data_IF_862868772971
#
_entry.id   IF_862868772971
#
_cell.length_a   1.000
_cell.length_b   1.000
_cell.length_c   1.000
_cell.angle_alpha   90.00
_cell.angle_beta   90.00
_cell.angle_gamma   90.00
#
_symmetry.space_group_name_H-M   'P 1'
#
loop_
_entity.id
_entity.type
_entity.pdbx_description
1 polymer ?
#
# COMPACT_ATOMS: atom_id res chain seq x y z
N UNK A 1 -2.80 44.54 29.10
CA UNK A 1 -2.55 44.91 27.43
C UNK A 1 -1.95 43.21 27.14
N UNK A 2 -2.75 42.61 26.17
CA UNK A 2 -2.81 41.37 26.02
C UNK A 2 -1.39 40.52 25.64
N UNK A 3 -1.51 39.33 26.42
CA UNK A 3 -0.48 38.26 25.99
C UNK A 3 -0.95 37.87 24.74
N UNK A 4 -0.02 38.09 23.83
CA UNK A 4 0.21 37.08 22.50
C UNK A 4 0.35 35.76 22.95
N UNK A 5 -0.42 35.09 23.07
CA UNK A 5 -0.92 33.43 23.13
C UNK A 5 -0.47 33.58 21.43
N UNK A 6 0.59 33.14 20.93
CA UNK A 6 0.75 32.63 19.45
C UNK A 6 0.23 31.19 19.86
N UNK A 7 -0.97 30.68 19.01
CA UNK A 7 -1.79 29.94 18.93
C UNK A 7 -0.91 27.75 18.64
N UNK A 8 -0.58 27.00 19.04
CA UNK A 8 0.10 25.88 18.73
C UNK A 8 -1.11 24.65 17.73
N UNK A 9 -1.62 25.34 16.88
CA UNK A 9 -2.55 25.06 16.00
C UNK A 9 -2.31 24.71 14.49
N UNK A 10 -0.56 24.82 14.03
CA UNK A 10 -0.43 24.35 12.87
C UNK A 10 0.28 23.23 12.56
N UNK A 11 0.84 23.16 13.75
CA UNK A 11 1.96 21.50 14.06
C UNK A 11 0.71 20.20 14.16
N UNK A 12 -0.66 20.02 14.45
CA UNK A 12 -1.37 19.02 14.83
C UNK A 12 -1.56 17.82 13.81
N UNK A 13 -1.32 18.26 12.18
CA UNK A 13 -1.44 17.14 11.36
C UNK A 13 -0.25 16.28 10.59
N UNK A 14 0.82 16.37 11.68
CA UNK A 14 1.65 15.75 11.36
C UNK A 14 1.88 14.14 12.40
N UNK A 15 0.85 13.76 13.02
CA UNK A 15 1.05 12.29 14.18
C UNK A 15 0.14 12.16 15.01
N UNK A 16 -0.74 11.42 13.97
CA UNK A 16 -1.24 10.07 14.65
C UNK A 16 -1.08 8.89 13.92
N UNK A 17 -0.95 7.64 14.82
CA UNK A 17 -0.93 6.43 14.85
C UNK A 17 -0.41 5.75 13.77
N UNK A 18 0.28 4.43 14.30
CA UNK A 18 1.45 3.63 14.29
C UNK A 18 1.86 2.46 15.05
N UNK A 19 1.41 2.51 16.40
CA UNK A 19 1.59 1.25 17.60
C UNK A 19 1.62 -0.27 16.78
N UNK A 20 2.21 -0.60 15.96
CA UNK A 20 2.59 -1.82 15.29
C UNK A 20 3.33 -1.15 14.25
N UNK A 21 4.39 -2.49 13.68
CA UNK A 21 5.15 -2.81 12.80
C UNK A 21 4.81 -2.48 11.72
N UNK A 22 3.67 -1.94 10.82
CA UNK A 22 3.32 -1.97 9.52
C UNK A 22 3.51 -0.74 8.71
N UNK A 23 4.08 -0.88 7.64
CA UNK A 23 4.45 0.02 6.64
C UNK A 23 3.15 0.17 5.66
N UNK A 24 2.94 0.94 5.42
CA UNK A 24 1.31 1.27 4.77
C UNK A 24 1.84 3.00 3.97
N UNK A 25 1.39 2.38 2.87
CA UNK A 25 1.86 3.28 1.51
C UNK A 25 0.37 3.80 0.89
N UNK A 26 -0.09 5.00 1.39
CA UNK A 26 -1.62 5.11 0.51
C UNK A 26 -1.86 6.24 -0.24
N UNK A 27 -2.29 5.93 -1.36
CA UNK A 27 -2.22 7.04 -2.79
C UNK A 27 -3.48 6.90 -3.06
N UNK A 28 -3.86 8.57 -3.52
CA UNK A 28 -5.25 9.02 -3.67
C UNK A 28 -4.88 10.06 -4.37
N UNK A 29 -5.00 10.08 -6.13
CA UNK A 29 -5.35 11.08 -7.03
C UNK A 29 -6.19 10.68 -8.38
N UNK A 30 -6.65 11.92 -8.96
CA UNK A 30 -7.32 11.82 -10.16
C UNK A 30 -6.10 11.91 -11.07
N UNK A 31 -6.30 10.67 -11.58
CA UNK A 31 -5.40 11.01 -12.85
C UNK A 31 -5.76 10.43 -14.60
N UNK A 32 -5.59 10.54 -15.46
CA UNK A 32 -5.60 10.48 -16.99
C UNK A 32 -5.47 8.57 -17.12
N UNK A 33 -6.76 8.37 -17.39
CA UNK A 33 -6.67 6.50 -17.93
C UNK A 33 -5.44 6.25 -17.76
N UNK A 34 -4.72 6.32 -18.85
CA UNK A 34 -3.54 5.75 -19.50
C UNK A 34 -2.61 5.52 -18.58
N UNK A 35 -2.28 6.71 -17.80
CA UNK A 35 -1.67 7.08 -16.31
C UNK A 35 -1.97 5.25 -15.35
N UNK A 36 -3.21 5.44 -15.02
CA UNK A 36 -3.62 4.60 -14.01
C UNK A 36 -3.66 3.24 -14.68
N UNK A 37 -3.88 2.69 -15.79
CA UNK A 37 -3.15 1.44 -16.51
C UNK A 37 -1.62 0.57 -16.66
N UNK A 38 -1.20 2.31 -16.56
CA UNK A 38 0.84 2.18 -16.65
C UNK A 38 0.46 1.61 -15.34
N UNK A 39 0.48 2.37 -14.49
CA UNK A 39 0.02 1.98 -12.72
C UNK A 39 -0.28 -0.09 -12.59
N UNK A 40 -1.22 -0.20 -13.42
CA UNK A 40 -2.00 -1.72 -13.58
C UNK A 40 -0.89 -2.67 -13.92
N UNK A 41 -0.32 -2.39 -14.89
CA UNK A 41 0.67 -2.98 -15.55
C UNK A 41 2.10 -3.28 -14.97
N UNK A 42 2.36 -1.88 -14.36
CA UNK A 42 3.68 -2.56 -13.57
C UNK A 42 3.18 -2.84 -12.29
N UNK A 43 2.18 -3.09 -11.86
CA UNK A 43 1.12 -4.31 -10.50
C UNK A 43 1.90 -5.58 -11.12
N UNK A 44 0.83 -5.60 -12.46
CA UNK A 44 1.03 -6.89 -12.89
C UNK A 44 2.07 -7.92 -13.16
N UNK A 45 3.10 -6.86 -13.98
CA UNK A 45 4.48 -7.56 -14.21
C UNK A 45 5.41 -7.50 -12.87
N UNK A 46 5.27 -6.79 -11.99
CA UNK A 46 5.87 -6.97 -10.34
C UNK A 46 5.23 -8.61 -9.82
N UNK A 47 3.97 -8.95 -10.12
CA UNK A 47 3.21 -9.97 -9.96
C UNK A 47 4.03 -11.11 -10.27
N UNK A 48 3.74 -11.41 -11.62
CA UNK A 48 4.83 -12.29 -12.79
C UNK A 48 6.09 -12.62 -12.17
N UNK A 49 6.74 -11.30 -11.96
CA UNK A 49 8.65 -11.39 -11.74
C UNK A 49 8.10 -11.83 -10.12
N UNK A 50 7.14 -12.38 -9.71
CA UNK A 50 7.49 -12.53 -8.12
C UNK A 50 8.06 -11.36 -6.89
N UNK A 51 7.84 -10.14 -7.54
CA UNK A 51 8.77 -8.50 -6.76
C UNK A 51 7.54 -7.62 -7.25
N UNK A 52 6.79 -6.56 -6.31
CA UNK A 52 6.69 -5.72 -6.36
C UNK A 52 6.75 -4.62 -5.59
N UNK A 53 7.31 -3.21 -6.54
CA UNK A 53 8.22 -2.15 -5.92
C UNK A 53 6.94 -1.00 -5.73
N UNK A 54 6.79 -0.32 -4.71
CA UNK A 54 5.50 0.64 -4.56
C UNK A 54 6.57 1.83 -3.77
N UNK A 55 6.95 2.91 -4.80
CA UNK A 55 7.53 4.39 -4.46
C UNK A 55 6.46 5.14 -4.31
N UNK A 56 6.91 6.15 -2.50
CA UNK A 56 6.27 6.97 -2.59
C UNK A 56 7.14 7.76 -1.97
N UNK A 57 7.47 9.43 -2.29
CA UNK A 57 8.50 10.12 -1.58
C UNK A 57 10.03 9.30 -1.36
N UNK A 58 10.02 9.18 -0.43
CA UNK A 58 11.22 8.64 0.59
C UNK A 58 10.97 7.02 1.03
N UNK A 59 10.01 6.58 0.55
CA UNK A 59 9.04 5.56 1.69
C UNK A 59 9.41 4.27 0.23
N UNK A 60 10.02 3.60 0.24
CA UNK A 60 9.75 2.21 -0.96
C UNK A 60 9.28 0.87 -0.14
N UNK A 61 8.23 0.09 -0.48
CA UNK A 61 8.04 -0.74 -0.40
C UNK A 61 7.78 -2.07 -1.16
N UNK A 62 8.69 -3.25 -0.48
CA UNK A 62 8.89 -4.37 -1.71
C UNK A 62 8.02 -5.76 -0.94
N UNK A 63 7.22 -5.78 -2.16
CA UNK A 63 6.24 -6.92 -1.97
C UNK A 63 6.94 -8.33 -2.80
N UNK A 64 6.12 -9.34 -2.05
CA UNK A 64 6.55 -10.62 -2.73
C UNK A 64 5.68 -11.80 -2.59
N UNK A 65 4.68 -11.49 -3.77
CA UNK A 65 3.57 -12.19 -3.92
C UNK A 65 3.83 -13.69 -3.43
N UNK A 66 3.21 -14.60 -3.25
CA UNK A 66 3.28 -16.26 -3.11
C UNK A 66 2.82 -17.02 -3.71
N UNK A 67 2.73 -18.02 -4.50
CA UNK A 67 2.35 -18.72 -5.46
C UNK A 67 0.25 -19.14 -5.41
N UNK A 68 0.30 -18.55 -4.04
CA UNK A 68 -1.15 -19.01 -3.98
C UNK A 68 -1.41 -17.39 -3.15
N UNK A 69 -2.77 -16.71 -3.60
CA UNK A 69 -3.28 -15.10 -3.02
C UNK A 69 -4.49 -15.57 -2.77
N UNK A 70 -5.24 -14.68 -2.28
CA UNK A 70 -6.80 -14.32 -1.77
C UNK A 70 -6.78 -13.10 -2.97
N UNK A 71 -7.95 -13.14 -3.48
CA UNK A 71 -8.74 -12.17 -4.47
C UNK A 71 -9.68 -12.09 -4.26
N UNK A 72 -10.54 -10.33 -4.26
CA UNK A 72 -11.71 -10.10 -3.60
C UNK A 72 -11.47 -9.04 -4.81
N UNK A 73 -12.82 -9.06 -5.45
CA UNK A 73 -13.17 -8.25 -6.26
C UNK A 73 -15.01 -7.47 -5.94
N UNK A 74 -14.83 -6.21 -5.77
CA UNK A 74 -15.94 -5.99 -6.06
C UNK A 74 -16.51 -4.60 -7.24
N UNK A 75 -17.51 -4.95 -8.01
CA UNK A 75 -17.98 -4.13 -8.71
C UNK A 75 -19.39 -3.30 -8.50
N UNK A 76 -19.20 -2.20 -8.84
CA UNK A 76 -20.63 -1.27 -8.73
C UNK A 76 -21.01 -0.32 -9.61
N UNK A 77 -22.17 -0.20 -9.92
CA UNK A 77 -22.31 0.78 -10.85
C UNK A 77 -23.52 1.87 -9.99
N UNK A 78 -23.70 3.24 -10.01
CA UNK A 78 -24.80 4.01 -10.32
C UNK A 78 -24.66 4.90 -11.35
N UNK A 79 -26.15 5.52 -11.03
CA UNK A 79 -26.11 6.19 -12.37
C UNK A 79 -25.18 7.41 -12.96
N UNK A 80 -24.31 7.80 -12.35
CA UNK A 80 -23.12 8.47 -12.98
C UNK A 80 -21.82 8.35 -12.10
N UNK A 81 -21.69 7.07 -11.92
CA UNK A 81 -20.37 6.47 -11.32
C UNK A 81 -20.34 4.98 -11.82
N UNK A 82 -18.85 4.85 -11.88
CA UNK A 82 -18.66 3.27 -11.91
C UNK A 82 -17.44 3.06 -10.62
N UNK A 83 -17.41 2.37 -9.99
CA UNK A 83 -16.44 1.81 -8.96
C UNK A 83 -16.13 0.14 -9.27
N UNK A 84 -14.74 0.23 -9.50
CA UNK A 84 -14.29 -1.46 -9.04
C UNK A 84 -13.33 -1.33 -8.14
N UNK A 85 -13.60 -2.13 -7.16
CA UNK A 85 -12.45 -2.26 -5.54
C UNK A 85 -11.61 -3.57 -5.80
N UNK A 86 -10.79 -4.05 -5.92
CA UNK A 86 -9.67 -4.83 -5.91
C UNK A 86 -9.05 -4.95 -4.27
N UNK A 87 -9.23 -6.14 -4.17
CA UNK A 87 -8.29 -6.50 -2.35
C UNK A 87 -7.42 -7.84 -2.87
N UNK A 88 -6.25 -7.69 -2.63
CA UNK A 88 -5.47 -9.22 -2.82
C UNK A 88 -4.58 -8.91 -1.97
N UNK A 89 -4.40 -9.93 -0.95
CA UNK A 89 -3.52 -10.12 0.12
C UNK A 89 -2.99 -11.88 -0.27
N UNK A 90 -1.75 -11.93 0.51
CA UNK A 90 -0.74 -13.05 0.45
C UNK A 90 -0.60 -13.23 1.81
N UNK A 91 -0.25 -14.70 1.83
CA UNK A 91 0.51 -14.28 3.51
C UNK A 91 2.09 -14.29 3.40
N UNK A 92 2.46 -14.46 4.10
CA UNK A 92 4.24 -14.67 3.92
C UNK A 92 5.11 -15.80 4.72
N UNK A 93 5.64 -16.32 3.85
CA UNK A 93 6.07 -17.48 4.25
C UNK A 93 7.04 -17.50 6.02
N UNK A 94 6.11 -18.24 6.65
CA UNK A 94 6.91 -18.43 7.93
C UNK A 94 8.40 -18.98 7.92
N UNK A 95 9.18 -17.56 8.28
CA UNK A 95 10.66 -18.04 8.32
C UNK A 95 11.12 -19.36 9.21
N UNK A 96 11.51 -20.46 8.52
CA UNK A 96 11.59 -21.41 9.04
C UNK A 96 13.17 -21.72 9.46
N UNK A 97 12.97 -21.60 11.08
CA UNK A 97 14.65 -21.76 11.10
C UNK A 97 15.46 -23.43 10.73
N UNK A 98 15.91 -23.33 9.73
CA UNK A 98 16.89 -24.23 9.45
C UNK A 98 18.13 -24.42 9.91
N UNK A 99 17.49 -25.66 11.00
CA UNK A 99 19.03 -26.32 11.48
C UNK A 99 19.59 -27.11 10.79
N UNK A 100 20.21 -26.08 10.37
CA UNK A 100 21.82 -27.31 9.85
C UNK A 100 22.72 -27.75 10.67
N UNK A 101 21.89 -28.74 11.21
CA UNK A 101 22.72 -29.89 11.69
C UNK A 101 23.69 -30.24 10.83
N UNK A 102 24.85 -29.78 10.79
CA UNK A 102 26.18 -30.67 10.12
C UNK A 102 26.81 -31.46 10.73
N UNK A 103 26.84 -33.17 10.01
CA UNK A 103 27.03 -34.29 10.90
C UNK A 103 28.70 -34.29 10.54
#
# INVERSE_FOLDING_TARGET
>A
MDELETTDEAMSDLEHDGENGKAEVKYESFLPLEEAVSYFEAIVNGMRNGAITITRGDTELHLRPQESIELAVKASRKKNKERISFEIEWRMPAKSDLHISAE
#
